data_IF_291279288073
#
_entry.id   IF_291279288073
#
_cell.length_a   1.000
_cell.length_b   1.000
_cell.length_c   1.000
_cell.angle_alpha   90.00
_cell.angle_beta   90.00
_cell.angle_gamma   90.00
#
_symmetry.space_group_name_H-M   'P 1'
#
loop_
_entity.id
_entity.type
_entity.pdbx_description
1 polymer ?
#
# COMPACT_ATOMS: atom_id res chain seq x y z
N UNK A 1 -9.87 5.63 4.00
CA UNK A 1 -9.71 5.10 2.98
C UNK A 1 -8.88 3.57 3.12
N UNK A 2 -8.64 2.50 2.31
CA UNK A 2 -8.08 1.43 2.92
C UNK A 2 -6.41 2.30 2.48
N UNK A 3 -6.12 2.82 1.27
CA UNK A 3 -5.32 3.42 0.82
C UNK A 3 -3.87 4.14 2.16
N UNK A 4 -4.67 4.56 3.03
CA UNK A 4 -4.55 5.84 3.91
C UNK A 4 -3.69 4.84 5.27
N UNK A 5 -3.90 3.35 5.67
CA UNK A 5 -3.30 2.69 6.49
C UNK A 5 -1.92 2.25 5.91
N UNK A 6 -1.62 2.02 4.36
CA UNK A 6 -0.44 1.69 3.74
C UNK A 6 0.17 2.57 3.94
N UNK A 7 -0.07 4.05 3.64
CA UNK A 7 0.61 5.14 3.96
C UNK A 7 1.08 5.17 5.33
N UNK A 8 0.62 5.22 6.30
CA UNK A 8 0.69 5.35 8.24
C UNK A 8 2.06 4.28 7.85
N UNK A 9 1.96 2.81 7.67
CA UNK A 9 2.55 1.86 7.72
C UNK A 9 3.84 2.30 6.99
N UNK A 10 3.53 2.70 6.19
CA UNK A 10 5.03 3.35 4.93
C UNK A 10 5.89 3.96 5.41
N UNK A 11 4.98 5.41 6.54
CA UNK A 11 5.70 6.33 7.50
C UNK A 11 6.46 5.53 8.60
N UNK A 12 6.02 4.66 9.41
CA UNK A 12 6.44 4.28 10.41
C UNK A 12 7.57 3.20 9.96
N UNK A 13 7.17 2.71 9.04
CA UNK A 13 8.87 2.16 8.49
C UNK A 13 10.35 2.99 7.73
N UNK A 14 9.84 4.34 7.76
CA UNK A 14 10.83 5.08 7.31
C UNK A 14 11.65 5.68 8.88
N UNK A 15 10.71 5.91 10.02
CA UNK A 15 11.30 6.07 11.50
C UNK A 15 12.36 4.76 11.89
N UNK A 16 12.35 3.51 11.21
CA UNK A 16 12.79 2.36 11.67
C UNK A 16 11.77 1.57 12.20
N UNK A 17 10.59 1.29 11.97
CA UNK A 17 9.89 0.19 12.70
C UNK A 17 9.53 -0.80 11.44
N UNK A 18 10.33 -1.66 12.27
CA UNK A 18 10.43 -3.37 11.85
C UNK A 18 9.39 -3.89 11.56
N UNK A 19 8.38 -4.15 12.51
CA UNK A 19 7.25 -4.42 12.82
C UNK A 19 6.35 -3.91 11.77
N UNK A 20 6.31 -2.71 11.54
CA UNK A 20 5.66 -2.10 10.40
C UNK A 20 6.03 -2.46 9.38
N UNK A 21 7.26 -2.54 9.01
CA UNK A 21 7.87 -3.11 7.91
C UNK A 21 7.41 -4.30 7.57
N UNK A 22 7.11 -5.55 8.64
CA UNK A 22 6.60 -6.45 8.21
C UNK A 22 5.31 -6.95 8.02
N UNK A 23 4.66 -5.68 8.65
CA UNK A 23 2.93 -5.67 8.61
C UNK A 23 3.00 -4.81 7.17
N UNK A 24 3.83 -4.45 6.78
CA UNK A 24 3.25 -3.54 5.45
C UNK A 24 3.85 -4.75 4.12
N UNK A 25 5.15 -5.65 4.25
CA UNK A 25 5.26 -6.58 3.71
C UNK A 25 3.69 -7.46 3.22
N UNK A 26 3.14 -7.71 4.33
CA UNK A 26 1.84 -8.84 4.66
C UNK A 26 1.06 -7.74 3.60
N UNK A 27 0.82 -6.50 3.87
CA UNK A 27 -0.29 -5.64 2.80
C UNK A 27 0.21 -6.62 1.46
N UNK A 28 1.49 -6.49 0.87
CA UNK A 28 1.84 -6.04 -0.09
C UNK A 28 1.75 -7.70 -0.63
N UNK A 29 1.75 -8.61 -0.03
CA UNK A 29 1.42 -10.50 -0.49
C UNK A 29 0.20 -10.28 -0.48
N UNK A 30 -1.28 -9.84 0.02
CA UNK A 30 -2.22 -10.25 -0.16
C UNK A 30 -2.79 -9.36 -0.90
N UNK A 31 -2.18 -7.66 -1.48
CA UNK A 31 -2.49 -7.21 -2.50
C UNK A 31 -1.84 -8.00 -3.94
N UNK A 32 -0.65 -8.64 -3.47
CA UNK A 32 -0.06 -9.79 -5.06
C UNK A 32 -1.53 -10.55 -5.18
N UNK A 33 -1.55 -11.25 -4.65
CA UNK A 33 -2.62 -12.48 -4.63
C UNK A 33 -4.10 -11.70 -5.49
N UNK A 34 -4.78 -11.04 -4.75
CA UNK A 34 -6.09 -10.44 -4.86
C UNK A 34 -5.84 -10.06 -6.42
N UNK A 35 -4.77 -9.12 -6.94
CA UNK A 35 -4.29 -8.53 -8.17
C UNK A 35 -4.34 -10.17 -8.99
N UNK A 36 -3.33 -11.28 -8.07
CA UNK A 36 -2.93 -12.31 -9.46
C UNK A 36 -4.31 -13.16 -9.89
N UNK A 37 -5.37 -13.41 -8.78
CA UNK A 37 -6.82 -13.65 -9.10
C UNK A 37 -7.72 -13.32 -10.07
N UNK A 38 -7.46 -12.03 -9.88
CA UNK A 38 -7.56 -10.90 -11.09
C UNK A 38 -7.10 -11.60 -12.10
N UNK A 39 -6.04 -11.42 -12.69
CA UNK A 39 -5.23 -11.75 -13.44
C UNK A 39 -5.59 -13.20 -14.37
N UNK A 40 -5.83 -13.48 -13.44
CA UNK A 40 -6.23 -15.12 -14.04
C UNK A 40 -7.47 -15.04 -14.39
N UNK A 41 -8.18 -14.33 -14.16
CA UNK A 41 -9.38 -13.97 -14.16
C UNK A 41 -9.99 -13.65 -15.32
N UNK A 42 -8.99 -12.87 -16.31
CA UNK A 42 -9.20 -12.42 -17.51
C UNK A 42 -9.32 -10.78 -17.75
N UNK A 43 -8.84 -10.48 -16.35
CA UNK A 43 -8.93 -9.25 -16.32
C UNK A 43 -7.50 -8.25 -16.26
N UNK A 44 -7.16 -8.22 -17.61
CA UNK A 44 -5.79 -7.83 -18.13
C UNK A 44 -6.12 -6.34 -18.95
N UNK A 45 -7.27 -5.90 -19.00
CA UNK A 45 -6.98 -4.44 -19.89
C UNK A 45 -6.85 -3.68 -18.25
N UNK A 46 -6.10 -3.04 -18.66
CA UNK A 46 -5.67 -1.49 -17.47
C UNK A 46 -6.32 -0.35 -17.81
N UNK A 47 -7.05 -0.19 -18.81
CA UNK A 47 -7.59 1.01 -18.67
C UNK A 47 -8.95 0.71 -17.71
N UNK A 48 -9.93 -0.74 -17.89
CA UNK A 48 -11.14 -1.05 -17.17
C UNK A 48 -10.29 -1.35 -15.96
N UNK A 49 -9.42 -1.66 -15.78
CA UNK A 49 -8.91 -1.83 -14.07
C UNK A 49 -8.70 -0.56 -13.36
N UNK A 50 -8.13 0.61 -14.20
CA UNK A 50 -7.96 1.54 -13.60
C UNK A 50 -9.63 2.48 -13.51
N UNK A 51 -10.66 2.14 -14.70
CA UNK A 51 -11.72 3.04 -14.31
C UNK A 51 -12.68 1.85 -13.68
N UNK A 52 -12.38 1.01 -13.07
CA UNK A 52 -13.04 0.10 -11.97
C UNK A 52 -12.32 0.97 -10.43
N UNK A 53 -11.25 1.22 -10.44
CA UNK A 53 -10.18 1.66 -9.01
C UNK A 53 -10.94 3.24 -8.87
N UNK A 54 -11.03 3.75 -9.83
CA UNK A 54 -11.30 5.50 -9.74
C UNK A 54 -12.63 5.49 -9.09
N UNK A 55 -13.88 4.27 -9.96
CA UNK A 55 -15.15 4.40 -9.36
C UNK A 55 -15.01 3.99 -7.53
N UNK A 56 -14.67 2.68 -7.36
CA UNK A 56 -14.38 2.27 -6.09
C UNK A 56 -13.94 2.91 -4.97
N UNK A 57 -13.16 4.36 -5.71
CA UNK A 57 -12.45 4.48 -4.78
C UNK A 57 -13.53 6.29 -4.46
N UNK A 58 -14.51 6.69 -5.56
CA UNK A 58 -15.62 7.10 -5.51
C UNK A 58 -16.68 7.05 -4.23
N UNK A 59 -16.97 5.67 -5.19
CA UNK A 59 -18.16 5.10 -3.64
C UNK A 59 -17.89 5.10 -2.13
N UNK A 60 -16.25 4.59 -2.37
CA UNK A 60 -15.70 4.18 -1.06
C UNK A 60 -15.55 5.75 0.02
N UNK A 61 -15.58 7.06 -0.62
CA UNK A 61 -15.87 8.35 -0.50
C UNK A 61 -16.58 8.93 0.65
N UNK A 62 -17.74 8.57 0.48
CA UNK A 62 -18.65 8.62 1.27
C UNK A 62 -19.13 7.18 2.48
N UNK A 63 -18.19 6.06 2.90
CA UNK A 63 -18.64 4.90 3.46
C UNK A 63 -18.06 5.44 4.74
N UNK A 64 -18.81 5.03 5.68
CA UNK A 64 -18.43 5.00 6.96
C UNK A 64 -16.91 4.06 7.60
N UNK A 65 -16.50 4.57 8.48
CA UNK A 65 -15.19 3.76 8.97
C UNK A 65 -15.10 2.54 9.12
N UNK A 66 -16.39 1.90 9.52
CA UNK A 66 -16.49 0.36 9.87
C UNK A 66 -16.98 -0.72 8.63
N UNK A 67 -17.42 0.38 7.72
CA UNK A 67 -17.65 -0.29 6.24
C UNK A 67 -16.43 -0.63 5.73
N UNK A 68 -15.47 0.19 5.78
CA UNK A 68 -14.03 0.10 4.82
C UNK A 68 -13.12 -0.83 6.03
N UNK A 69 -13.63 -0.51 7.31
CA UNK A 69 -12.72 -1.92 8.14
C UNK A 69 -13.15 -3.28 7.85
N UNK A 70 -14.40 -3.58 7.35
CA UNK A 70 -15.08 -4.44 7.14
C UNK A 70 -14.47 -5.14 5.59
N UNK A 71 -14.88 -4.17 4.48
CA UNK A 71 -14.01 -4.49 3.28
C UNK A 71 -12.78 -5.20 3.85
N UNK A 72 -11.65 -4.31 4.40
CA UNK A 72 -10.15 -4.21 4.28
C UNK A 72 -10.67 -5.98 4.87
N UNK A 73 -11.25 -6.00 6.48
CA UNK A 73 -10.59 -7.55 6.85
C UNK A 73 -10.98 -8.34 6.01
N UNK A 74 -12.26 -8.62 5.14
CA UNK A 74 -12.52 -9.29 4.32
C UNK A 74 -11.37 -9.63 3.18
N UNK A 75 -11.17 -8.34 2.42
CA UNK A 75 -9.81 -8.88 1.37
C UNK A 75 -8.83 -9.42 2.37
N UNK A 76 -8.42 -9.11 3.10
CA UNK A 76 -7.42 -9.75 3.81
C UNK A 76 -7.32 -11.58 4.19
N UNK A 77 -8.84 -11.51 4.63
CA UNK A 77 -9.27 -13.08 4.62
C UNK A 77 -9.27 -13.65 3.55
N UNK A 78 -9.92 -13.39 2.58
CA UNK A 78 -9.69 -13.95 1.06
C UNK A 78 -7.99 -14.21 0.59
N UNK A 79 -7.21 -13.32 0.50
CA UNK A 79 -6.00 -13.29 0.32
C UNK A 79 -5.64 -14.34 1.00
N UNK A 80 -5.23 -14.20 2.13
CA UNK A 80 -4.77 -15.46 3.50
C UNK A 80 -5.44 -16.73 2.85
N UNK A 81 -6.72 -16.97 3.13
CA UNK A 81 -7.15 -18.31 2.46
C UNK A 81 -6.25 -18.87 1.24
N UNK A 82 -6.61 -17.98 0.27
CA UNK A 82 -5.75 -18.51 -1.40
C UNK A 82 -4.56 -18.59 -1.17
N UNK A 83 -3.37 -17.82 -0.36
CA UNK A 83 -1.94 -17.79 -0.21
C UNK A 83 -1.91 -19.21 0.96
N UNK A 84 -2.94 -19.84 2.05
CA UNK A 84 -2.54 -20.71 2.36
C UNK A 84 -2.70 -21.81 1.36
N UNK A 85 -3.89 -22.48 0.72
CA UNK A 85 -3.98 -23.21 -0.36
C UNK A 85 -3.13 -23.10 -1.15
N UNK A 86 -2.63 -22.07 -1.64
CA UNK A 86 -1.24 -21.70 -2.76
C UNK A 86 0.03 -23.26 -2.68
N UNK A 87 0.37 -23.61 -3.51
CA UNK A 87 1.66 -24.42 -3.45
C UNK A 87 2.85 -23.67 -2.92
N UNK A 88 4.27 -23.92 -2.79
CA UNK A 88 5.12 -23.72 -2.75
C UNK A 88 5.86 -22.62 -3.54
N UNK A 89 5.65 -22.65 -4.62
CA UNK A 89 6.02 -22.00 -5.81
C UNK A 89 5.22 -21.09 -6.14
N UNK A 90 4.36 -20.66 -5.80
CA UNK A 90 3.49 -19.85 -6.02
C UNK A 90 3.68 -18.94 -4.71
N UNK A 91 3.51 -19.46 -3.67
CA UNK A 91 4.17 -18.80 -2.13
C UNK A 91 5.30 -18.30 -2.47
N UNK A 92 5.87 -18.62 -2.86
CA UNK A 92 7.67 -17.87 -3.36
C UNK A 92 7.61 -17.05 -3.80
N UNK A 93 6.91 -16.93 -5.35
CA UNK A 93 6.22 -16.27 -6.24
C UNK A 93 5.83 -14.78 -5.49
N UNK A 94 4.63 -14.75 -4.84
CA UNK A 94 3.98 -13.85 -4.35
C UNK A 94 4.77 -13.05 -3.35
N UNK A 95 6.05 -13.83 -2.38
CA UNK A 95 6.85 -13.22 -1.32
C UNK A 95 7.67 -12.88 -2.11
N UNK A 96 8.60 -13.09 -3.22
CA UNK A 96 9.21 -12.26 -3.92
C UNK A 96 8.64 -10.98 -4.57
N UNK A 97 7.39 -10.86 -5.61
CA UNK A 97 6.85 -10.06 -5.94
C UNK A 97 6.21 -8.57 -4.82
N UNK A 98 5.87 -9.37 -3.56
CA UNK A 98 5.72 -8.43 -2.57
C UNK A 98 6.97 -7.42 -1.66
N UNK A 99 8.30 -8.09 -1.84
CA UNK A 99 9.31 -8.06 -1.26
C UNK A 99 9.96 -6.96 -2.14
N UNK A 100 9.79 -7.41 -3.76
CA UNK A 100 10.23 -6.20 -4.36
C UNK A 100 9.14 -5.06 -4.67
N UNK A 101 8.07 -5.17 -4.35
CA UNK A 101 7.30 -3.84 -4.28
C UNK A 101 7.15 -2.73 -2.92
N UNK A 102 7.73 -3.30 -2.36
CA UNK A 102 8.23 -2.77 -0.81
C UNK A 102 9.45 -2.17 -1.21
N UNK A 103 10.20 -3.08 -1.33
CA UNK A 103 11.77 -1.95 -1.54
C UNK A 103 11.69 -1.05 -3.28
N UNK A 104 10.57 -1.07 -4.14
CA UNK A 104 10.56 -0.08 -4.96
C UNK A 104 9.78 0.90 -4.28
N UNK A 105 8.89 0.50 -3.22
CA UNK A 105 8.35 2.18 -2.96
C UNK A 105 8.61 2.80 -1.85
N UNK A 106 9.78 1.74 -1.00
CA UNK A 106 11.15 2.74 -0.01
C UNK A 106 11.49 3.54 -0.81
N UNK A 107 12.44 2.91 -1.95
CA UNK A 107 13.29 3.44 -2.89
C UNK A 107 12.59 4.80 -3.65
N UNK A 108 11.38 4.70 -3.84
CA UNK A 108 11.12 6.22 -4.92
C UNK A 108 10.64 6.77 -3.48
N UNK A 109 10.52 6.82 -1.93
CA UNK A 109 10.06 7.84 -1.12
C UNK A 109 11.27 8.49 -0.72
N UNK A 110 12.58 7.00 -0.31
CA UNK A 110 13.81 8.03 -0.40
C UNK A 110 14.01 9.28 -1.08
N UNK A 111 14.03 8.88 -2.72
CA UNK A 111 14.41 9.85 -3.77
C UNK A 111 13.91 11.09 -3.37
N UNK A 112 12.28 10.70 -3.17
CA UNK A 112 11.41 11.91 -3.09
C UNK A 112 11.95 12.69 -1.89
N UNK A 113 11.97 11.94 -0.55
CA UNK A 113 12.86 12.76 0.68
C UNK A 113 14.10 13.55 0.30
N UNK A 114 14.89 12.88 -0.51
CA UNK A 114 16.29 13.83 -0.84
C UNK A 114 15.74 14.97 -2.05
N UNK A 115 14.68 15.17 -2.70
CA UNK A 115 14.63 16.31 -3.61
C UNK A 115 13.70 16.96 -3.01
N UNK A 116 13.42 17.28 -1.48
CA UNK A 116 12.80 17.66 -1.02
C UNK A 116 13.58 19.20 -0.81
N UNK A 117 13.01 20.41 -0.73
CA UNK A 117 14.09 21.38 -1.08
C UNK A 117 13.93 21.50 0.79
N UNK A 118 15.29 21.92 1.74
CA UNK A 118 15.39 21.98 2.66
C UNK A 118 14.49 23.48 3.00
N UNK A 119 13.69 22.94 3.71
CA UNK A 119 12.76 23.76 4.41
C UNK A 119 13.34 25.33 5.11
N UNK A 120 13.12 26.75 4.67
CA UNK A 120 13.97 27.82 4.26
C UNK A 120 13.63 27.89 6.07
N UNK A 121 14.87 27.89 6.67
CA UNK A 121 15.81 28.64 7.87
C UNK A 121 15.10 30.07 7.94
N UNK A 122 14.58 30.55 7.78
CA UNK A 122 14.56 31.86 8.06
C UNK A 122 14.00 32.06 9.76
N UNK A 123 14.80 32.26 10.38
CA UNK A 123 14.93 32.30 12.00
C UNK A 123 15.14 34.22 12.02
N UNK A 124 14.00 34.24 13.12
CA UNK A 124 14.26 35.18 13.57
C UNK A 124 14.76 36.47 13.56
N UNK A 125 14.26 37.91 13.39
CA UNK A 125 14.70 39.35 13.40
C UNK A 125 13.00 39.78 14.34
N UNK A 126 13.52 40.21 15.25
CA UNK A 126 12.53 40.77 16.39
C UNK A 126 12.53 42.55 15.41
N UNK A 127 11.55 43.18 15.04
CA UNK A 127 11.66 44.64 14.53
C UNK A 127 11.59 45.29 15.99
N UNK A 128 12.77 45.47 16.63
CA UNK A 128 12.75 47.10 17.67
C UNK A 128 12.56 48.26 16.90
N UNK A 129 11.41 48.89 16.99
CA UNK A 129 11.49 50.45 17.14
C UNK A 129 9.59 50.59 17.47
#
# INVERSE_FOLDING_TARGET
MIERRSEVLAERVRQGDDVARAALRAEFEHATVLIGEQYLAGSRDEDVARARLERARQEQRAWPEERRAALYRQCNRTAATTLSGANKLERLIVRRLAAKRLDRMLARQARAAASAPAASSRASEPKRQ
#
